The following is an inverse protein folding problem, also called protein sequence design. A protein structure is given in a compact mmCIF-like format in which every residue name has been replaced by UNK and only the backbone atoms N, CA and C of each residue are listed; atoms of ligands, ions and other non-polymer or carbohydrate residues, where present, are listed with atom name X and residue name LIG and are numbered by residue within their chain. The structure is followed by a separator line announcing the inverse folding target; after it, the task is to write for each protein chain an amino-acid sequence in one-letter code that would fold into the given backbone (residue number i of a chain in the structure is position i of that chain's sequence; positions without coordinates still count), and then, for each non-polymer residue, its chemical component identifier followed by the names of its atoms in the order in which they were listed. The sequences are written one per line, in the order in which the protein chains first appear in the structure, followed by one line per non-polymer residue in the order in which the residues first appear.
data_IF_602336605437
#
_entry.id   IF_602336605437
#
_cell.length_a   1.000
_cell.length_b   1.000
_cell.length_c   1.000
_cell.angle_alpha   90.00
_cell.angle_beta   90.00
_cell.angle_gamma   90.00
#
_symmetry.space_group_name_H-M   'P 1'
#
loop_
_entity.id
_entity.type
_entity.pdbx_description
1 polymer ?
#
# COMPACT_ATOMS: atom_id res chain seq x y z
N UNK A 1 1.88 6.59 2.46
CA UNK A 1 2.65 6.48 1.75
C UNK A 1 4.24 7.62 2.78
N UNK A 2 4.18 9.05 2.57
CA UNK A 2 4.95 10.02 3.46
C UNK A 2 4.62 9.67 4.60
N UNK A 3 3.51 9.68 5.23
CA UNK A 3 3.05 9.93 6.61
C UNK A 3 4.62 8.21 7.40
N UNK A 4 3.80 7.41 6.58
CA UNK A 4 4.68 6.24 7.04
C UNK A 4 6.24 6.21 7.07
N UNK A 5 6.79 6.95 5.83
CA UNK A 5 7.87 7.33 5.47
C UNK A 5 8.55 8.40 6.93
N UNK A 6 8.02 9.70 6.93
CA UNK A 6 8.24 10.22 8.16
C UNK A 6 8.60 9.70 9.37
N UNK A 7 6.70 8.28 9.73
CA UNK A 7 7.10 7.78 11.35
C UNK A 7 9.12 7.22 11.32
N UNK A 8 9.43 6.16 9.77
CA UNK A 8 10.54 6.07 10.27
C UNK A 8 11.75 7.42 10.04
N UNK A 9 11.26 8.05 9.60
CA UNK A 9 12.90 8.77 9.57
C UNK A 9 12.66 9.56 11.57
N UNK A 10 11.74 9.38 11.79
CA UNK A 10 11.57 10.61 13.33
C UNK A 10 11.74 8.80 13.99
N UNK A 11 11.27 7.65 14.06
CA UNK A 11 11.91 6.84 14.95
C UNK A 11 13.57 6.35 14.74
N UNK A 12 13.91 6.73 13.42
CA UNK A 12 15.80 6.90 13.11
C UNK A 12 16.34 8.15 14.05
N UNK A 13 15.56 9.22 14.37
CA UNK A 13 16.17 9.86 14.88
C UNK A 13 16.39 9.50 16.78
N UNK A 14 15.10 9.30 16.93
CA UNK A 14 15.00 8.98 18.35
C UNK A 14 15.89 7.47 18.93
N UNK A 15 16.23 6.64 17.99
CA UNK A 15 16.90 5.63 17.67
C UNK A 15 18.56 5.83 18.97
N UNK A 16 18.52 5.31 19.91
CA UNK A 16 19.60 5.37 20.83
C UNK A 16 20.80 4.63 20.17
N UNK A 17 20.51 3.90 19.06
CA UNK A 17 22.06 3.15 18.42
C UNK A 17 22.59 4.23 17.32
N UNK A 18 21.59 5.49 17.24
CA UNK A 18 22.21 6.25 15.94
C UNK A 18 22.56 7.90 16.70
N UNK A 19 21.75 7.77 17.89
CA UNK A 19 22.12 9.18 18.93
C UNK A 19 23.46 9.05 19.53
N UNK A 20 24.19 7.63 19.87
CA UNK A 20 25.10 7.76 20.72
C UNK A 20 26.51 7.52 20.31
N UNK A 21 26.31 7.65 18.45
CA UNK A 21 27.65 8.04 17.71
C UNK A 21 27.34 9.57 17.34
N UNK A 22 28.29 9.94 17.22
CA UNK A 22 28.22 11.43 16.46
C UNK A 22 28.39 11.78 15.23
N UNK A 23 27.59 10.98 14.68
CA UNK A 23 27.14 10.83 12.43
C UNK A 23 25.66 11.75 12.48
N UNK A 24 25.80 13.09 12.79
CA UNK A 24 24.62 14.10 12.14
C UNK A 24 24.55 13.80 10.77
N UNK A 25 25.31 13.51 9.62
CA UNK A 25 25.41 13.86 7.98
C UNK A 25 24.54 12.66 7.64
N UNK A 26 24.11 11.52 9.02
CA UNK A 26 23.86 10.10 8.38
C UNK A 26 21.97 10.51 8.20
N UNK A 27 21.91 11.48 9.08
CA UNK A 27 20.20 11.44 9.28
C UNK A 27 19.58 12.72 8.07
N UNK A 28 20.43 13.46 7.51
CA UNK A 28 20.23 14.04 5.91
C UNK A 28 19.83 13.09 5.14
N UNK A 29 21.06 12.32 5.45
CA UNK A 29 21.26 10.83 3.86
C UNK A 29 19.82 10.37 4.23
N UNK A 30 18.95 9.91 4.99
CA UNK A 30 17.75 9.23 5.12
C UNK A 30 16.53 9.96 5.02
N UNK A 31 16.32 11.35 4.19
CA UNK A 31 15.48 11.79 3.61
C UNK A 31 15.28 11.33 2.77
N UNK A 32 16.14 10.44 1.83
CA UNK A 32 15.16 9.66 0.94
C UNK A 32 14.21 8.74 1.33
N UNK A 33 14.19 8.32 2.35
CA UNK A 33 13.59 7.30 2.86
C UNK A 33 11.98 7.65 2.87
N UNK A 34 11.82 9.00 3.61
CA UNK A 34 10.37 9.49 2.97
C UNK A 34 9.96 10.00 1.82
N UNK A 35 10.56 10.54 0.84
CA UNK A 35 10.07 10.22 -0.29
C UNK A 35 10.30 8.70 -0.76
N UNK A 36 10.81 8.02 -0.57
CA UNK A 36 10.53 6.75 -0.89
C UNK A 36 9.16 6.10 -0.25
N UNK A 37 8.57 6.30 0.97
CA UNK A 37 7.53 5.96 1.50
C UNK A 37 6.66 6.90 0.44
N UNK A 38 6.95 8.12 0.16
CA UNK A 38 5.85 8.73 -0.67
C UNK A 38 5.66 7.56 -2.23
N UNK A 39 6.34 7.46 -2.99
CA UNK A 39 6.51 6.87 -4.02
C UNK A 39 5.95 5.60 -3.97
N UNK A 40 6.44 4.67 -3.29
CA UNK A 40 5.61 3.55 -2.26
C UNK A 40 4.18 4.00 -1.92
N UNK A 41 3.70 4.50 -1.12
CA UNK A 41 2.42 4.85 -0.92
C UNK A 41 1.31 5.11 -2.51
N UNK A 42 2.11 5.85 -3.18
CA UNK A 42 1.29 5.91 -4.48
C UNK A 42 1.45 4.60 -5.34
N UNK A 43 2.85 4.00 -5.51
CA UNK A 43 2.01 2.81 -6.20
C UNK A 43 1.47 1.58 -5.83
N UNK A 44 1.14 1.49 -4.33
CA UNK A 44 0.64 0.99 -3.87
C UNK A 44 -0.90 0.96 -4.11
N UNK A 45 -1.04 2.01 -4.29
CA UNK A 45 -2.25 3.07 -4.13
C UNK A 45 -2.82 2.20 -5.62
N UNK A 46 -1.93 2.80 -6.78
CA UNK A 46 -2.00 1.99 -8.36
C UNK A 46 -2.32 0.58 -8.37
N UNK A 47 -1.56 -0.20 -7.72
CA UNK A 47 -1.93 -1.60 -7.60
C UNK A 47 -2.94 -2.11 -7.47
N UNK A 48 -2.93 -1.56 -5.72
CA UNK A 48 -4.36 -1.87 -5.05
C UNK A 48 -5.89 -1.53 -6.28
N UNK A 49 -5.82 -0.22 -6.81
CA UNK A 49 -6.72 0.21 -7.88
C UNK A 49 -7.00 -0.55 -8.79
N UNK A 50 -5.61 -0.98 -9.54
CA UNK A 50 -6.03 -1.85 -10.97
C UNK A 50 -6.63 -3.48 -10.39
N UNK A 51 -5.70 -3.49 -9.34
CA UNK A 51 -6.01 -5.36 -8.66
C UNK A 51 -8.00 -5.13 -8.31
N UNK A 52 -7.85 -4.23 -7.81
CA UNK A 52 -9.38 -3.91 -7.25
C UNK A 52 -10.44 -3.90 -8.51
N UNK A 53 -10.03 -3.44 -9.35
CA UNK A 53 -11.04 -3.02 -10.37
C UNK A 53 -11.48 -4.08 -10.47
N UNK A 54 -9.81 -4.43 -11.34
CA UNK A 54 -10.39 -5.96 -12.59
C UNK A 54 -10.53 -7.42 -11.93
N UNK A 55 -9.74 -7.28 -10.58
CA UNK A 55 -10.37 -8.68 -10.07
C UNK A 55 -11.62 -8.85 -8.77
N UNK A 56 -11.62 -8.03 -8.41
CA UNK A 56 -12.88 -7.53 -7.01
C UNK A 56 -13.88 -7.85 -7.65
N UNK A 57 -14.91 -8.56 -7.40
CA UNK A 57 -16.33 -8.57 -8.14
C UNK A 57 -16.75 -7.49 -7.59
N UNK A 58 -17.74 -7.06 -8.18
CA UNK A 58 -18.89 -5.59 -7.66
C UNK A 58 -19.90 -5.49 -8.73
N UNK A 59 -20.98 -5.65 -7.99
CA UNK A 59 -22.43 -5.84 -8.13
C UNK A 59 -23.55 -4.81 -8.14
N UNK A 60 -24.44 -4.64 -9.16
CA UNK A 60 -26.01 -3.74 -8.37
C UNK A 60 -26.76 -5.02 -7.77
N UNK A 61 -26.95 -4.29 -6.51
CA UNK A 61 -28.25 -5.41 -5.61
C UNK A 61 -29.54 -4.96 -6.38
N UNK A 62 -30.25 -5.43 -7.10
CA UNK A 62 -31.73 -4.56 -7.51
C UNK A 62 -32.75 -4.59 -6.74
N UNK A 63 -32.88 -5.24 -5.28
CA UNK A 63 -33.73 -5.13 -4.48
C UNK A 63 -33.75 -3.82 -3.57
N UNK A 64 -32.00 -3.76 -3.39
CA UNK A 64 -31.76 -3.30 -2.36
C UNK A 64 -31.34 -1.47 -3.01
N UNK A 65 -31.61 -1.95 -4.55
CA UNK A 65 -30.55 -0.49 -5.36
C UNK A 65 -29.60 0.10 -5.02
N UNK A 66 -28.78 -0.71 -4.27
CA UNK A 66 -26.90 -0.51 -3.63
C UNK A 66 -26.10 -1.46 -4.35
N UNK A 67 -24.83 -0.80 -4.42
CA UNK A 67 -23.98 -1.57 -5.27
C UNK A 67 -23.32 -2.35 -4.09
N UNK A 68 -23.02 -3.90 -4.30
CA UNK A 68 -22.78 -4.54 -3.41
C UNK A 68 -20.96 -5.32 -4.19
N UNK A 69 -20.49 -5.90 -3.11
CA UNK A 69 -19.42 -6.76 -3.48
C UNK A 69 -19.71 -8.45 -2.89
N UNK A 70 -20.41 -8.20 -3.05
CA UNK A 70 -20.78 -9.75 -2.55
C UNK A 70 -21.77 -10.43 -3.58
N UNK A 71 -21.20 -11.41 -4.41
CA UNK A 71 -22.62 -12.09 -4.68
C UNK A 71 -23.68 -12.57 -4.40
N UNK A 72 -24.58 -12.52 -5.01
CA UNK A 72 -26.28 -13.16 -4.50
C UNK A 72 -27.70 -13.19 -5.60
N UNK A 73 -28.15 -13.32 -5.42
CA UNK A 73 -29.68 -13.65 -6.50
C UNK A 73 -29.97 -11.93 -6.51
N UNK A 74 -30.55 -11.98 -7.49
CA UNK A 74 -31.12 -10.78 -7.92
C UNK A 74 -29.63 -9.32 -8.03
N UNK A 75 -28.55 -9.89 -7.49
CA UNK A 75 -27.34 -9.15 -8.24
C UNK A 75 -26.81 -8.91 -9.59
N UNK A 76 -26.96 -7.89 -10.54
CA UNK A 76 -26.60 -7.67 -11.62
C UNK A 76 -24.65 -7.49 -11.56
N UNK A 77 -24.21 -8.32 -12.26
CA UNK A 77 -22.53 -8.00 -12.47
C UNK A 77 -22.65 -6.38 -13.03
N UNK A 78 -21.79 -5.60 -12.40
CA UNK A 78 -20.84 -4.73 -12.96
C UNK A 78 -19.54 -4.90 -13.54
N UNK A 79 -18.58 -5.10 -12.13
CA UNK A 79 -17.11 -5.27 -12.63
C UNK A 79 -16.56 -6.58 -12.03
N UNK A 80 -15.16 -6.61 -12.54
CA UNK A 80 -14.28 -8.04 -11.52
C UNK A 80 -15.03 -9.51 -12.28
N UNK A 81 -13.62 -10.22 -12.31
CA UNK A 81 -14.31 -11.50 -12.50
C UNK A 81 -14.25 -12.56 -11.41
N UNK A 82 -14.19 -12.20 -10.26
CA UNK A 82 -14.43 -13.12 -8.77
C UNK A 82 -13.80 -13.93 -9.06
N UNK A 83 -12.49 -13.85 -9.29
CA UNK A 83 -11.02 -14.98 -8.64
C UNK A 83 -11.02 -14.68 -7.22
N UNK A 84 -10.61 -13.56 -6.51
CA UNK A 84 -10.08 -13.38 -5.36
C UNK A 84 -11.61 -12.30 -4.82
N UNK A 85 -11.65 -12.22 -3.04
CA UNK A 85 -12.30 -11.55 -2.50
C UNK A 85 -11.23 -10.34 -2.20
N UNK A 86 -11.86 -9.32 -1.69
CA UNK A 86 -11.53 -8.08 -1.61
C UNK A 86 -10.31 -8.31 -0.29
N UNK A 87 -10.09 -9.18 0.77
CA UNK A 87 -9.12 -9.14 1.56
C UNK A 87 -7.34 -9.55 0.73
N UNK A 88 -8.35 -10.62 -0.19
CA UNK A 88 -7.01 -11.51 -0.67
C UNK A 88 -6.06 -10.25 -1.79
N UNK A 89 -7.31 -9.66 -2.47
CA UNK A 89 -6.81 -8.61 -3.39
C UNK A 89 -5.69 -7.33 -2.58
N UNK A 90 -6.19 -7.01 -1.39
CA UNK A 90 -5.52 -6.03 -0.29
C UNK A 90 -4.59 -6.91 -0.05
N UNK A 91 -4.62 -8.15 0.34
CA UNK A 91 -3.42 -8.57 0.25
C UNK A 91 -2.07 -9.13 -0.37
N UNK A 92 -2.33 -9.19 -1.73
CA UNK A 92 -1.69 -9.27 -2.46
C UNK A 92 -1.30 -7.43 -3.12
N UNK A 93 -1.71 -6.84 -3.25
CA UNK A 93 -1.42 -5.59 -3.41
C UNK A 93 -0.53 -4.59 -2.48
N UNK A 94 -0.86 -5.04 -0.59
CA UNK A 94 0.13 -4.71 0.11
C UNK A 94 1.56 -5.49 0.07
N UNK A 95 1.31 -6.91 -0.18
CA UNK A 95 2.57 -7.78 -0.05
C UNK A 95 3.26 -7.37 -1.41
N UNK A 96 2.91 -7.50 -2.64
CA UNK A 96 3.71 -6.67 -3.80
C UNK A 96 4.42 -5.43 -3.44
N UNK A 97 3.49 -4.32 -3.05
CA UNK A 97 4.04 -3.34 -3.09
C UNK A 97 4.94 -3.18 -1.81
N UNK A 98 4.97 -4.01 -0.39
CA UNK A 98 6.21 -3.85 0.28
C UNK A 98 6.89 -4.36 -0.24
N UNK A 99 7.45 -5.78 -0.78
CA UNK A 99 8.26 -6.38 -1.81
C UNK A 99 9.02 -5.17 -2.60
N UNK A 100 8.14 -4.59 -3.66
CA UNK A 100 9.14 -3.65 -4.34
C UNK A 100 9.48 -2.92 -3.92
N UNK A 101 9.20 -1.79 -2.66
CA UNK A 101 9.70 -0.87 -1.51
C UNK A 101 10.99 -1.61 -1.10
N UNK A 102 10.52 -2.65 -0.42
CA UNK A 102 12.01 -3.29 0.12
C UNK A 102 13.14 -3.61 -1.19
N UNK A 103 12.77 -3.84 -1.56
CA UNK A 103 14.07 -3.95 -3.10
C UNK A 103 14.50 -2.48 -3.12
N UNK A 104 13.86 -1.48 -3.50
CA UNK A 104 14.11 0.09 -3.73
C UNK A 104 14.97 0.60 -2.80
N UNK A 105 14.60 0.11 -1.47
CA UNK A 105 15.26 0.42 -0.64
C UNK A 105 16.69 -0.19 0.07
N UNK A 106 17.01 -1.44 -0.34
CA UNK A 106 17.82 -1.95 -0.23
C UNK A 106 19.12 -1.10 -1.30
N UNK A 107 18.75 -0.59 -2.41
CA UNK A 107 19.37 0.56 -3.42
C UNK A 107 20.18 1.44 -3.05
N UNK A 108 19.10 2.31 -1.48
CA UNK A 108 19.60 3.70 -1.59
C UNK A 108 20.01 3.44 0.11
N UNK A 109 20.21 2.36 0.88
CA UNK A 109 20.99 2.46 2.19
C UNK A 109 22.15 1.18 1.70
#
# INVERSE_FOLDING_TARGET
GVFIGLCFYVAGLLSPGKAAVAHRPELIAELPLVLLGGAAGLLGSIIDSILGATIQFTGYNLDTKKITSKRGDRVAQISGLAILDNNAVNLVSATTTAFITAQAAAFFV
#
